data_IF_411480960257
#
_entry.id   IF_411480960257
#
_cell.length_a   1.000
_cell.length_b   1.000
_cell.length_c   1.000
_cell.angle_alpha   90.00
_cell.angle_beta   90.00
_cell.angle_gamma   90.00
#
_symmetry.space_group_name_H-M   'P 1'
#
loop_
_entity.id
_entity.type
_entity.pdbx_description
1 polymer ?
#
# COMPACT_ATOMS: atom_id res chain seq x y z
N UNK A 1 -26.11 -19.38 3.65
CA UNK A 1 -25.73 -18.26 3.21
C UNK A 1 -24.13 -18.32 3.41
N UNK A 2 -23.13 -18.98 2.05
CA UNK A 2 -22.10 -19.49 2.26
C UNK A 2 -21.23 -18.40 2.08
N UNK A 3 -20.55 -17.91 3.55
CA UNK A 3 -19.84 -16.62 3.17
C UNK A 3 -18.83 -17.10 2.62
N UNK A 4 -17.79 -18.44 2.39
CA UNK A 4 -16.74 -18.77 2.08
C UNK A 4 -16.27 -17.99 0.71
N UNK A 5 -17.07 -18.45 -0.90
CA UNK A 5 -16.83 -17.56 -1.86
C UNK A 5 -16.94 -16.36 -1.56
N UNK A 6 -17.77 -15.41 -0.53
CA UNK A 6 -17.81 -13.80 -0.59
C UNK A 6 -16.20 -13.33 0.18
N UNK A 7 -15.65 -14.04 1.15
CA UNK A 7 -14.57 -13.85 1.71
C UNK A 7 -13.54 -14.04 0.92
N UNK A 8 -13.59 -15.65 0.00
CA UNK A 8 -12.48 -15.47 -1.10
C UNK A 8 -12.04 -14.58 -2.41
N UNK A 9 -13.24 -14.59 -2.61
CA UNK A 9 -13.21 -13.05 -3.60
C UNK A 9 -12.58 -11.84 -3.11
N UNK A 10 -13.04 -11.77 -2.29
CA UNK A 10 -12.81 -10.43 -1.43
C UNK A 10 -11.49 -9.83 -0.99
N UNK A 11 -10.79 -11.39 -0.44
CA UNK A 11 -9.51 -11.45 -0.16
C UNK A 11 -8.47 -11.41 -1.63
N UNK A 12 -8.72 -11.79 -2.66
CA UNK A 12 -8.64 -12.11 -4.13
C UNK A 12 -8.41 -10.43 -4.45
N UNK A 13 -9.65 -10.11 -4.46
CA UNK A 13 -9.38 -8.70 -4.58
C UNK A 13 -9.07 -7.68 -4.31
N UNK A 14 -8.83 -7.87 -2.71
CA UNK A 14 -7.93 -6.97 -2.28
C UNK A 14 -6.36 -6.93 -2.36
N UNK A 15 -6.26 -8.26 -2.67
CA UNK A 15 -4.36 -8.12 -3.14
C UNK A 15 -4.25 -8.01 -4.74
N UNK A 16 -4.85 -8.12 -5.20
CA UNK A 16 -4.97 -7.83 -6.81
C UNK A 16 -5.29 -6.18 -7.05
N UNK A 17 -6.33 -5.29 -6.30
CA UNK A 17 -6.37 -4.13 -6.32
C UNK A 17 -5.10 -3.59 -5.64
N UNK A 18 -4.87 -4.62 -4.54
CA UNK A 18 -2.86 -3.01 -4.33
C UNK A 18 -1.91 -3.40 -4.82
N UNK A 19 -1.71 -4.51 -5.93
CA UNK A 19 -0.92 -4.26 -6.79
C UNK A 19 -1.22 -3.92 -8.09
N UNK A 20 -2.08 -3.39 -8.39
CA UNK A 20 -2.47 -2.77 -9.26
C UNK A 20 -2.17 -1.34 -9.25
N UNK A 21 -2.47 -1.00 -7.90
CA UNK A 21 -2.20 0.19 -7.48
C UNK A 21 -0.60 0.80 -7.33
N UNK A 22 0.17 -0.37 -6.94
CA UNK A 22 1.76 -0.53 -7.38
C UNK A 22 1.95 0.02 -8.77
N UNK A 23 1.13 -0.82 -9.72
CA UNK A 23 1.54 -0.54 -11.17
C UNK A 23 1.55 0.49 -11.73
N UNK A 24 0.21 1.60 -11.35
CA UNK A 24 -0.71 2.65 -11.56
C UNK A 24 0.15 3.75 -11.49
N UNK A 25 0.86 3.61 -9.99
CA UNK A 25 2.10 4.39 -9.84
C UNK A 25 3.55 4.35 -10.74
N UNK A 26 3.94 3.16 -10.42
CA UNK A 26 5.62 2.84 -11.08
C UNK A 26 5.49 2.87 -12.72
N UNK A 27 4.89 2.55 -13.20
CA UNK A 27 4.70 2.25 -14.76
C UNK A 27 4.91 3.57 -15.27
N UNK A 28 4.35 4.41 -15.62
CA UNK A 28 4.04 5.75 -15.95
C UNK A 28 5.57 6.58 -15.50
N UNK A 29 6.50 6.18 -14.36
CA UNK A 29 7.59 6.91 -14.21
C UNK A 29 8.68 5.88 -14.50
N UNK A 30 8.51 4.86 -15.29
CA UNK A 30 9.84 3.84 -15.32
C UNK A 30 10.52 3.80 -14.22
N UNK A 31 9.83 3.76 -12.67
CA UNK A 31 10.32 2.66 -11.71
C UNK A 31 10.06 1.79 -11.65
N UNK A 32 11.29 0.86 -11.41
CA UNK A 32 11.32 -0.75 -10.61
C UNK A 32 10.50 -1.33 -10.53
N UNK A 33 9.36 -1.76 -10.19
CA UNK A 33 7.98 -2.61 -9.84
C UNK A 33 8.72 -3.30 -8.20
N UNK A 34 10.33 -3.77 -8.25
CA UNK A 34 10.78 -4.28 -6.85
C UNK A 34 11.97 -3.51 -6.13
N UNK A 35 12.50 -1.65 -7.00
CA UNK A 35 13.26 -1.32 -6.10
C UNK A 35 13.15 -0.29 -6.64
N UNK A 36 13.52 1.07 -5.54
CA UNK A 36 13.30 0.53 -4.63
C UNK A 36 12.55 0.46 -3.56
N UNK A 37 12.80 0.01 -2.41
CA UNK A 37 11.76 -0.57 -1.46
C UNK A 37 10.47 1.11 -1.08
N UNK A 38 9.45 0.66 -0.48
CA UNK A 38 8.68 2.06 -0.21
C UNK A 38 9.42 2.95 0.91
N UNK A 39 8.99 4.46 0.45
CA UNK A 39 9.71 5.06 1.42
C UNK A 39 8.95 6.14 1.71
N UNK A 40 9.48 6.86 2.35
CA UNK A 40 8.35 8.10 2.96
C UNK A 40 8.71 9.37 1.79
N UNK A 41 7.68 9.91 1.21
CA UNK A 41 8.13 11.15 0.38
C UNK A 41 9.22 12.32 1.45
N UNK A 42 8.27 12.09 2.93
CA UNK A 42 8.83 13.39 3.72
C UNK A 42 10.05 13.36 4.21
N UNK A 43 10.38 12.30 4.77
CA UNK A 43 11.49 11.43 5.35
C UNK A 43 12.98 10.94 5.15
N UNK A 44 12.26 10.20 3.94
CA UNK A 44 13.09 9.51 2.65
C UNK A 44 13.33 7.83 3.64
N UNK A 45 12.78 7.96 5.31
CA UNK A 45 12.64 6.52 5.49
C UNK A 45 11.99 5.48 4.78
N UNK A 46 12.57 3.92 5.18
CA UNK A 46 12.18 2.85 4.75
C UNK A 46 11.33 2.73 5.29
N UNK A 47 9.83 2.50 4.69
CA UNK A 47 8.54 1.97 4.90
C UNK A 47 8.47 0.53 5.09
N UNK A 48 8.50 -0.34 6.34
CA UNK A 48 8.54 -1.94 6.18
C UNK A 48 7.42 -2.38 5.31
N UNK A 49 7.49 -3.91 4.81
CA UNK A 49 6.85 -4.15 4.35
C UNK A 49 5.40 -4.62 5.07
N UNK A 50 4.99 -5.05 6.24
CA UNK A 50 3.84 -4.93 6.42
C UNK A 50 2.78 -3.96 6.70
N UNK A 51 3.74 -2.72 6.64
CA UNK A 51 2.98 -1.04 6.61
C UNK A 51 2.56 -0.38 5.38
N UNK A 52 3.07 -1.75 4.36
CA UNK A 52 2.15 -1.46 2.85
C UNK A 52 1.31 -2.39 2.68
N UNK A 53 0.50 -2.86 3.85
CA UNK A 53 -0.60 -3.88 3.70
C UNK A 53 -1.73 -2.68 3.09
N UNK A 54 -2.58 -3.03 2.53
CA UNK A 54 -3.90 -2.19 2.56
C UNK A 54 -4.76 -2.46 3.07
N UNK A 55 -5.70 -0.88 3.58
CA UNK A 55 -6.60 -1.21 4.57
C UNK A 55 -5.86 -1.50 6.16
N UNK A 56 -5.59 -2.21 6.71
CA UNK A 56 -4.54 -2.78 7.78
C UNK A 56 -3.61 -1.55 8.46
N UNK A 57 -2.79 -1.07 7.54
CA UNK A 57 -1.88 0.14 7.70
C UNK A 57 -2.63 1.29 7.77
N UNK A 58 -3.47 1.60 6.91
CA UNK A 58 -3.78 3.08 6.83
C UNK A 58 -5.06 3.29 8.33
N UNK A 59 -5.84 1.66 8.40
CA UNK A 59 -6.52 2.53 9.63
C UNK A 59 -5.61 2.30 10.70
N UNK A 60 -4.65 1.83 11.19
CA UNK A 60 -3.36 1.97 12.24
C UNK A 60 -2.46 3.18 11.74
N UNK A 61 -2.32 3.81 11.04
CA UNK A 61 -1.50 4.63 11.25
C UNK A 61 -2.33 6.00 10.62
N UNK A 62 -3.76 6.14 10.72
CA UNK A 62 -4.42 7.43 10.40
C UNK A 62 -3.75 8.12 9.13
N UNK A 63 -2.99 7.20 7.86
CA UNK A 63 -2.90 8.40 6.60
C UNK A 63 -1.32 8.84 7.48
N UNK A 64 -0.95 8.66 8.18
CA UNK A 64 0.35 9.21 8.65
C UNK A 64 1.85 8.50 8.39
N UNK A 65 3.26 8.97 8.08
CA UNK A 65 3.85 8.54 8.76
C UNK A 65 4.42 8.02 10.21
N UNK A 66 4.69 7.02 10.74
CA UNK A 66 4.92 6.56 11.88
C UNK A 66 6.64 7.26 12.53
N UNK A 67 7.15 7.94 11.64
CA UNK A 67 8.48 8.28 11.81
C UNK A 67 8.36 10.01 11.78
N UNK A 68 7.86 10.69 10.89
CA UNK A 68 7.41 11.94 11.05
C UNK A 68 6.20 12.55 10.66
N UNK A 69 5.38 12.16 11.17
CA UNK A 69 3.86 12.25 11.13
C UNK A 69 3.52 13.06 10.22
N UNK A 70 4.08 12.65 8.96
CA UNK A 70 3.45 13.78 7.84
C UNK A 70 2.48 12.91 6.68
N UNK A 71 1.55 13.65 6.44
CA UNK A 71 0.22 13.07 5.81
C UNK A 71 0.57 12.08 4.59
N UNK A 72 0.46 10.98 4.50
CA UNK A 72 0.63 9.93 3.47
C UNK A 72 -0.84 10.54 2.40
N UNK A 73 -0.51 10.26 1.21
CA UNK A 73 -1.89 10.51 0.58
C UNK A 73 -2.42 8.90 0.33
N UNK A 74 -3.44 8.97 0.13
CA UNK A 74 -4.33 7.56 -0.24
C UNK A 74 -4.00 6.97 -1.42
N UNK A 75 -3.27 7.98 -2.39
CA UNK A 75 -3.09 7.56 -3.66
C UNK A 75 -1.52 6.90 -3.99
N UNK A 76 -1.08 7.09 -2.81
CA UNK A 76 0.38 6.28 -2.59
C UNK A 76 0.72 5.44 -2.08
N UNK A 77 1.52 4.13 -1.77
CA UNK A 77 2.52 4.34 -0.66
C UNK A 77 3.32 5.98 -1.13
#
# INVERSE_FOLDING_TARGET
>A
MDWLPVITTFIIGSCVGSFLNVLIYRLPREESIWSPRSHCPHCNKTIPWYRNIPLVSFFIQNGKCAECDASISWQYP
#
